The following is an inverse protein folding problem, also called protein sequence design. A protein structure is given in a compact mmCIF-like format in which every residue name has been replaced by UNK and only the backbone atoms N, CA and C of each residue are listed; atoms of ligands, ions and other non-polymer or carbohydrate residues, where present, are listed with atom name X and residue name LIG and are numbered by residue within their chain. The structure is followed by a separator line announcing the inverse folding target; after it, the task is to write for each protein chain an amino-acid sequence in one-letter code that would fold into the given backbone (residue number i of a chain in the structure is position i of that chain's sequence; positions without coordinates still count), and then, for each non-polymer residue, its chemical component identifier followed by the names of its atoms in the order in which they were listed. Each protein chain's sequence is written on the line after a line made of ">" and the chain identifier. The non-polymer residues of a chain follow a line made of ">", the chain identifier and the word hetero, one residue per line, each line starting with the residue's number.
data_IF_226408670214
#
_entry.id   IF_226408670214
#
_cell.length_a   1.000
_cell.length_b   1.000
_cell.length_c   1.000
_cell.angle_alpha   90.00
_cell.angle_beta   90.00
_cell.angle_gamma   90.00
#
_symmetry.space_group_name_H-M   'P 1'
#
loop_
_entity.id
_entity.type
_entity.pdbx_description
1 polymer ?
#
# COMPACT_ATOMS: atom_id res chain seq x y z
N UNK A 1 10.34 -0.11 -6.01
CA UNK A 1 9.27 -0.15 -5.25
C UNK A 1 8.24 0.21 -6.50
N UNK A 2 7.30 -1.03 -6.16
CA UNK A 2 5.91 -1.17 -6.83
C UNK A 2 4.36 -0.99 -6.46
N UNK A 3 3.64 -1.12 -7.50
CA UNK A 3 2.42 -0.70 -6.75
C UNK A 3 1.64 0.76 -7.33
N UNK A 4 0.74 0.78 -6.10
CA UNK A 4 0.22 2.81 -6.76
C UNK A 4 0.74 4.03 -5.99
N UNK A 5 -0.11 4.86 -5.74
CA UNK A 5 0.12 6.15 -5.10
C UNK A 5 0.98 5.98 -3.52
N UNK A 6 0.02 4.58 -2.78
CA UNK A 6 0.64 4.17 -1.54
C UNK A 6 1.64 3.48 -1.70
N UNK A 7 2.57 2.33 -2.67
CA UNK A 7 4.12 2.66 -3.15
C UNK A 7 4.81 3.71 -3.18
N UNK A 8 4.22 4.87 -4.23
CA UNK A 8 5.00 5.76 -4.63
C UNK A 8 5.38 7.11 -3.47
N UNK A 9 4.11 7.36 -1.98
CA UNK A 9 4.42 7.52 -1.25
C UNK A 9 6.11 7.39 -0.26
N UNK A 10 6.08 6.45 -0.34
CA UNK A 10 7.70 5.46 0.01
C UNK A 10 8.77 5.62 -0.70
N UNK A 11 8.55 5.99 -1.90
CA UNK A 11 10.01 5.95 -2.50
C UNK A 11 10.97 7.02 -2.51
N UNK A 12 10.64 8.24 -1.69
CA UNK A 12 11.49 9.53 -1.76
C UNK A 12 12.38 9.31 -0.07
N UNK A 13 11.69 8.52 0.63
CA UNK A 13 12.64 7.81 1.87
C UNK A 13 13.18 6.14 1.69
N UNK A 14 12.64 5.68 1.00
CA UNK A 14 13.35 4.59 0.79
C UNK A 14 14.87 4.80 -0.25
N UNK A 15 14.66 5.75 -1.37
CA UNK A 15 15.50 5.93 -2.03
C UNK A 15 17.01 6.75 -1.58
N UNK A 16 16.44 7.68 -0.20
CA UNK A 16 17.26 8.30 0.74
C UNK A 16 18.07 7.46 1.73
N UNK A 17 17.63 6.27 1.92
CA UNK A 17 18.04 5.30 2.55
C UNK A 17 19.00 4.09 2.12
N UNK A 18 18.59 3.45 0.57
CA UNK A 18 18.96 2.43 -0.23
C UNK A 18 20.08 3.21 -1.25
N UNK A 19 19.37 4.40 -1.83
CA UNK A 19 20.02 4.65 -3.16
C UNK A 19 19.19 3.91 -4.37
N UNK A 20 20.27 3.74 -5.01
CA UNK A 20 19.83 3.34 -6.76
C UNK A 20 18.47 2.10 -6.39
N UNK A 21 17.47 3.20 -6.17
CA UNK A 21 16.38 2.52 -6.19
C UNK A 21 15.45 2.81 -7.94
N UNK A 22 14.25 2.33 -8.03
CA UNK A 22 13.52 2.69 -9.40
C UNK A 22 12.07 2.61 -8.68
N UNK A 23 11.24 3.41 -8.97
CA UNK A 23 9.59 3.12 -8.67
C UNK A 23 8.74 3.03 -10.46
N UNK A 24 8.25 1.79 -10.10
CA UNK A 24 6.86 1.43 -10.83
C UNK A 24 5.61 1.32 -10.30
N UNK A 25 5.33 2.78 -10.46
CA UNK A 25 3.52 2.82 -10.20
C UNK A 25 2.81 3.24 -10.89
N UNK A 26 1.50 3.34 -10.63
CA UNK A 26 0.65 3.71 -11.65
C UNK A 26 -0.72 4.08 -10.43
N UNK A 27 -1.10 5.41 -10.00
CA UNK A 27 -1.98 5.93 -8.89
C UNK A 27 -3.38 5.02 -9.41
N UNK A 28 -3.75 4.54 -8.50
CA UNK A 28 -5.29 4.06 -8.39
C UNK A 28 -5.28 2.63 -8.56
N UNK A 29 -3.92 1.76 -9.19
CA UNK A 29 -4.03 0.85 -9.53
C UNK A 29 -3.58 -0.18 -8.92
N UNK A 30 -4.44 -1.29 -8.61
CA UNK A 30 -4.29 -2.75 -8.13
C UNK A 30 -3.73 -3.92 -9.48
N UNK A 31 -2.43 -3.70 -8.74
CA UNK A 31 -1.61 -4.50 -9.82
C UNK A 31 -1.72 -5.94 -9.24
N UNK A 32 -2.53 -6.67 -9.68
CA UNK A 32 -2.82 -8.21 -9.63
C UNK A 32 -2.98 -9.14 -10.97
N UNK A 33 -2.06 -9.79 -11.24
CA UNK A 33 -2.88 -10.81 -12.46
C UNK A 33 -4.10 -10.91 -12.76
N UNK A 34 -4.94 -10.61 -13.66
CA UNK A 34 -6.29 -11.31 -13.85
C UNK A 34 -7.40 -10.25 -13.14
N UNK A 35 -6.73 -9.60 -12.09
CA UNK A 35 -7.98 -8.77 -11.08
C UNK A 35 -7.73 -6.98 -11.41
N UNK A 36 -8.69 -6.63 -11.09
CA UNK A 36 -8.38 -5.27 -11.10
C UNK A 36 -9.00 -4.25 -10.36
N UNK A 37 -9.18 -2.93 -9.77
CA UNK A 37 -10.34 -2.65 -8.75
C UNK A 37 -10.54 -1.34 -9.79
N UNK A 38 -10.47 -1.70 -11.21
CA UNK A 38 -11.40 -0.67 -12.51
C UNK A 38 -11.99 -2.00 -12.93
N UNK A 39 -13.63 -1.36 -13.01
CA UNK A 39 -14.70 -2.20 -13.81
C UNK A 39 -15.13 -1.43 -15.21
N UNK A 40 -13.99 -0.78 -16.06
CA UNK A 40 -13.89 -0.62 -17.16
C UNK A 40 -12.76 -1.10 -18.14
N UNK A 41 -12.43 -0.83 -19.38
CA UNK A 41 -11.64 -1.03 -20.22
C UNK A 41 -10.86 -0.21 -20.86
N UNK A 42 -10.38 1.24 -19.79
CA UNK A 42 -10.04 2.63 -20.14
C UNK A 42 -8.44 1.91 -20.47
N UNK A 43 -7.71 2.42 -21.02
CA UNK A 43 -6.48 2.58 -21.36
C UNK A 43 -5.46 2.02 -19.93
N UNK A 44 -6.07 2.80 -18.94
CA UNK A 44 -5.42 2.63 -17.60
C UNK A 44 -5.86 1.65 -16.79
N UNK A 45 -7.19 0.72 -17.10
CA UNK A 45 -7.13 -0.32 -16.60
C UNK A 45 -6.24 -1.33 -17.52
N UNK A 46 -6.21 -1.46 -18.50
CA UNK A 46 -5.23 -1.93 -19.30
C UNK A 46 -4.04 -1.85 -18.81
N UNK A 47 -3.17 -0.71 -18.74
CA UNK A 47 -2.26 -0.65 -18.58
C UNK A 47 -1.82 -1.33 -17.11
N UNK A 48 -2.72 -0.98 -16.39
CA UNK A 48 -2.45 -1.45 -14.72
C UNK A 48 -2.95 -2.82 -14.90
N UNK A 49 -3.36 -3.71 -16.08
CA UNK A 49 -3.85 -5.05 -15.58
C UNK A 49 -2.31 -5.61 -16.05
N UNK A 50 -1.11 -4.88 -17.32
CA UNK A 50 -0.28 -5.15 -17.39
C UNK A 50 0.89 -5.34 -16.85
N UNK A 51 1.19 -4.53 -15.59
CA UNK A 51 2.02 -4.15 -14.26
C UNK A 51 2.55 -5.81 -13.98
N UNK A 52 2.20 -6.04 -13.51
CA UNK A 52 2.62 -7.42 -12.77
C UNK A 52 3.77 -8.31 -14.13
N UNK A 53 3.11 -8.47 -15.24
CA UNK A 53 4.06 -9.39 -15.95
C UNK A 53 5.03 -8.08 -16.55
N UNK A 54 4.83 -7.11 -17.01
CA UNK A 54 6.46 -6.04 -16.64
C UNK A 54 7.15 -6.39 -15.56
N UNK A 55 6.69 -6.24 -14.40
CA UNK A 55 7.33 -5.69 -13.15
C UNK A 55 7.99 -7.64 -13.31
N UNK A 56 7.63 -8.32 -13.66
CA UNK A 56 8.40 -9.92 -13.59
C UNK A 56 9.53 -10.03 -14.76
N UNK A 57 9.08 -8.95 -15.75
CA UNK A 57 9.93 -9.04 -16.98
C UNK A 57 11.58 -7.98 -16.53
N UNK A 58 11.12 -6.84 -16.11
CA UNK A 58 12.07 -5.97 -15.57
C UNK A 58 13.11 -6.95 -14.45
N UNK A 59 12.44 -7.31 -13.43
CA UNK A 59 13.33 -8.07 -12.21
C UNK A 59 14.23 -8.50 -12.69
N UNK A 60 13.92 -9.78 -14.09
CA UNK A 60 14.94 -10.25 -14.94
C UNK A 60 15.67 -10.03 -15.52
N UNK A 61 15.23 -9.16 -16.19
CA UNK A 61 16.54 -8.12 -17.31
C UNK A 61 17.17 -7.59 -16.75
N UNK A 62 17.22 -7.09 -15.48
CA UNK A 62 18.10 -6.39 -14.35
C UNK A 62 18.47 -6.65 -13.33
N UNK A 63 18.28 -7.83 -13.16
CA UNK A 63 18.69 -8.69 -11.87
C UNK A 63 18.06 -8.22 -10.92
N UNK A 64 17.06 -7.95 -10.22
CA UNK A 64 16.70 -6.77 -9.45
C UNK A 64 16.47 -7.56 -7.78
N UNK A 65 17.61 -7.60 -7.09
CA UNK A 65 17.32 -8.52 -5.92
C UNK A 65 16.56 -8.49 -5.25
N UNK A 66 15.25 -7.28 -5.00
CA UNK A 66 14.42 -6.60 -4.03
C UNK A 66 13.17 -6.14 -4.77
N UNK A 67 12.04 -6.46 -4.35
CA UNK A 67 11.01 -5.59 -4.67
C UNK A 67 10.23 -5.50 -3.93
N UNK A 68 10.08 -3.93 -3.38
CA UNK A 68 9.00 -3.37 -2.13
C UNK A 68 7.58 -3.23 -2.71
N UNK A 69 6.73 -3.61 -2.58
CA UNK A 69 5.58 -3.68 -3.19
C UNK A 69 4.40 -3.29 -1.84
N UNK A 70 4.25 -2.34 -2.43
CA UNK A 70 2.80 -1.69 -1.21
C UNK A 70 1.86 -0.90 -2.38
N UNK A 71 0.27 -1.50 -2.22
CA UNK A 71 -0.81 -0.46 -2.69
C UNK A 71 -1.81 -0.15 -1.89
N UNK A 72 -2.96 0.70 -1.99
CA UNK A 72 -4.17 0.04 -1.40
C UNK A 72 -4.82 -1.02 -1.41
N UNK A 73 -4.77 -2.16 -0.35
CA UNK A 73 -5.04 -2.81 -0.94
C UNK A 73 -6.30 -3.12 -0.47
N UNK A 74 -7.71 -2.39 0.15
CA UNK A 74 -8.85 -2.67 0.80
C UNK A 74 -9.62 -2.17 -0.76
N UNK A 75 -9.87 -2.76 -1.61
CA UNK A 75 -10.55 -1.55 -2.71
C UNK A 75 -11.95 -3.32 -3.36
N UNK A 76 -12.86 -2.84 -3.72
CA UNK A 76 -13.46 -4.01 -4.81
C UNK A 76 -12.81 -4.29 -5.88
N UNK A 77 -12.89 -5.06 -6.45
CA UNK A 77 -12.15 -5.78 -7.01
C UNK A 77 -13.16 -6.63 -8.75
N UNK A 78 -12.82 -6.61 -9.45
CA UNK A 78 -13.15 -7.11 -10.68
C UNK A 78 -12.56 -8.13 -11.75
N UNK A 79 -12.55 -8.64 -12.52
CA UNK A 79 -11.86 -9.72 -13.39
C UNK A 79 -11.87 -8.82 -14.52
N UNK A 80 -10.50 -8.67 -14.62
CA UNK A 80 -10.07 -7.88 -15.77
C UNK A 80 -10.64 -8.42 -17.53
N UNK A 81 -11.11 -9.72 -17.41
CA UNK A 81 -11.45 -10.12 -18.50
C UNK A 81 -13.03 -9.85 -18.47
N UNK A 82 -13.56 -10.31 -17.80
CA UNK A 82 -15.19 -10.37 -18.08
C UNK A 82 -16.13 -9.25 -16.95
N UNK A 83 -15.25 -8.09 -16.09
CA UNK A 83 -15.44 -6.90 -15.57
C UNK A 83 -16.80 -7.27 -14.62
N UNK A 84 -16.57 -8.94 -13.87
CA UNK A 84 -17.64 -9.42 -13.25
C UNK A 84 -16.91 -9.03 -11.89
N UNK A 85 -17.95 -8.12 -10.90
CA UNK A 85 -17.48 -8.31 -9.23
C UNK A 85 -16.70 -9.72 -9.19
N UNK A 86 -15.66 -9.06 -8.07
CA UNK A 86 -15.10 -10.29 -7.18
C UNK A 86 -15.56 -10.29 -6.09
N UNK A 87 -15.77 -8.77 -5.41
CA UNK A 87 -16.08 -8.60 -3.94
C UNK A 87 -15.12 -7.66 -3.70
N UNK A 88 -15.21 -6.75 -2.14
CA UNK A 88 -14.46 -6.67 -1.74
C UNK A 88 -13.11 -7.79 -1.07
N UNK A 89 -11.58 -7.33 -1.12
CA UNK A 89 -10.47 -7.51 -1.27
C UNK A 89 -10.48 -7.86 0.15
N UNK A 90 -11.24 -7.37 1.10
CA UNK A 90 -11.23 -7.98 2.73
C UNK A 90 -12.09 -8.64 3.43
N UNK A 91 -13.08 -9.52 1.99
CA UNK A 91 -14.48 -10.38 2.44
C UNK A 91 -14.39 -11.07 1.04
N UNK A 92 -15.30 -11.09 0.51
CA UNK A 92 -15.74 -12.10 -0.96
C UNK A 92 -14.52 -12.45 -1.72
N UNK A 93 -13.34 -11.26 -1.81
CA UNK A 93 -12.57 -10.76 -3.05
C UNK A 93 -11.21 -11.36 -2.67
N UNK A 94 -11.30 -11.67 -1.13
CA UNK A 94 -10.11 -12.40 -0.46
C UNK A 94 -9.47 -13.34 -1.27
N UNK A 95 -9.87 -14.68 -1.40
CA UNK A 95 -9.41 -15.36 -2.09
C UNK A 95 -8.56 -15.21 -3.28
N UNK A 96 -9.43 -14.79 -4.14
CA UNK A 96 -8.92 -14.22 -5.39
C UNK A 96 -7.34 -13.10 -5.63
N UNK A 97 -7.93 -12.43 -4.15
CA UNK A 97 -6.57 -11.08 -3.66
C UNK A 97 -5.18 -12.09 -3.51
N UNK A 98 -5.14 -13.17 -2.27
CA UNK A 98 -4.47 -13.97 -2.02
C UNK A 98 -3.90 -14.66 -3.13
N UNK A 99 -4.14 -15.32 -4.17
CA UNK A 99 -4.06 -16.02 -5.78
C UNK A 99 -3.17 -15.29 -6.15
N UNK A 100 -3.82 -13.91 -6.52
CA UNK A 100 -3.31 -12.70 -7.45
C UNK A 100 -1.96 -12.70 -6.79
N UNK A 101 -2.02 -11.94 -5.24
CA UNK A 101 -0.38 -12.23 -4.77
C UNK A 101 0.42 -13.33 -5.21
N UNK A 102 -0.41 -14.12 -5.02
CA UNK A 102 1.02 -16.00 -5.06
C UNK A 102 1.30 -15.71 -6.33
N UNK A 103 0.48 -15.27 -7.10
CA UNK A 103 0.61 -15.69 -8.65
C UNK A 103 1.96 -14.62 -8.67
N UNK A 104 1.59 -13.15 -8.57
CA UNK A 104 2.97 -11.72 -8.49
C UNK A 104 4.37 -12.49 -7.76
N UNK A 105 4.18 -13.54 -6.77
CA UNK A 105 5.28 -14.12 -6.00
C UNK A 105 5.99 -15.30 -6.93
N UNK A 106 5.81 -16.24 -7.75
CA UNK A 106 6.02 -17.12 -8.21
C UNK A 106 6.17 -16.54 -9.63
N UNK A 107 6.01 -15.20 -10.61
CA UNK A 107 6.19 -14.60 -11.56
C UNK A 107 7.78 -14.34 -11.46
N UNK A 108 7.94 -13.69 -10.16
CA UNK A 108 9.80 -13.42 -9.63
C UNK A 108 10.49 -14.37 -9.47
N UNK A 109 12.05 -14.41 -9.93
CA UNK A 109 12.82 -15.43 -9.56
C UNK A 109 13.21 -15.48 -7.87
N UNK A 110 13.20 -16.93 -7.46
CA UNK A 110 13.47 -17.15 -6.31
C UNK A 110 13.58 -16.48 -5.23
N UNK A 111 15.13 -16.34 -5.96
CA UNK A 111 16.11 -15.18 -5.01
C UNK A 111 15.89 -13.82 -4.68
N UNK A 112 15.09 -13.40 -5.42
CA UNK A 112 14.01 -12.03 -5.43
C UNK A 112 13.68 -12.17 -4.46
N UNK A 113 13.95 -10.99 -3.44
CA UNK A 113 13.18 -10.78 -2.39
C UNK A 113 12.17 -9.88 -2.60
N UNK A 114 10.92 -10.37 -2.00
CA UNK A 114 9.55 -9.52 -2.21
C UNK A 114 9.12 -9.11 -0.44
N UNK A 115 9.25 -7.78 -0.49
CA UNK A 115 8.34 -7.60 0.66
C UNK A 115 6.99 -6.46 0.45
N UNK A 116 6.35 -6.91 1.34
CA UNK A 116 4.93 -6.14 1.01
C UNK A 116 4.54 -5.47 1.87
N UNK A 117 4.41 -4.06 1.53
CA UNK A 117 4.09 -2.84 2.56
C UNK A 117 2.73 -3.08 2.76
N UNK A 118 1.69 -3.31 3.93
CA UNK A 118 0.20 -3.23 3.87
C UNK A 118 0.19 -2.19 3.61
N UNK A 119 -1.55 -1.46 4.42
CA UNK A 119 -2.37 -0.64 4.07
C UNK A 119 -2.09 0.40 5.40
N UNK A 120 -2.03 1.54 4.66
CA UNK A 120 -1.40 2.38 6.14
C UNK A 120 -3.22 2.57 6.64
N UNK A 121 -3.37 3.01 7.86
CA UNK A 121 -4.32 3.09 8.75
C UNK A 121 -5.74 4.12 7.92
N UNK A 122 -5.49 4.93 7.19
CA UNK A 122 -5.60 5.92 6.44
C UNK A 122 -6.66 7.35 7.33
N UNK A 123 -6.40 8.35 6.93
CA UNK A 123 -7.29 9.34 8.20
C UNK A 123 -8.46 9.53 7.82
N UNK A 124 -9.16 8.61 6.46
CA UNK A 124 -10.81 8.73 6.36
C UNK A 124 -11.48 8.62 7.64
N UNK A 125 -10.91 7.74 8.24
CA UNK A 125 -12.14 7.22 9.76
C UNK A 125 -12.25 8.19 10.80
N UNK A 126 -11.17 9.63 10.72
CA UNK A 126 -11.07 11.30 11.39
C UNK A 126 -11.83 12.21 11.18
N UNK A 127 -13.29 11.97 9.87
CA UNK A 127 -14.10 12.08 9.39
C UNK A 127 -14.19 13.26 8.22
N UNK A 128 -15.01 13.62 7.62
CA UNK A 128 -14.94 14.55 6.32
C UNK A 128 -14.13 16.05 6.30
N UNK A 129 -13.96 16.70 7.40
CA UNK A 129 -13.20 17.65 8.05
C UNK A 129 -10.99 17.37 7.14
N UNK A 130 -10.99 15.76 7.61
CA UNK A 130 -9.49 15.62 7.11
C UNK A 130 -9.53 15.13 5.63
N UNK A 131 -10.73 15.44 4.82
CA UNK A 131 -10.75 14.64 3.50
C UNK A 131 -9.12 15.43 2.39
N UNK A 132 -9.28 16.43 3.16
CA UNK A 132 -7.74 17.51 2.50
C UNK A 132 -6.38 17.26 3.14
N UNK A 133 -6.64 16.20 4.02
CA UNK A 133 -5.49 16.19 5.37
C UNK A 133 -5.80 16.76 6.35
N UNK A 134 -4.71 16.89 7.13
CA UNK A 134 -4.78 17.84 8.41
C UNK A 134 -3.85 19.61 8.64
N UNK A 135 -3.62 19.56 7.72
CA UNK A 135 -3.27 21.15 7.37
C UNK A 135 -4.65 21.91 6.53
N UNK A 136 -5.09 21.27 6.03
CA UNK A 136 -6.40 21.60 4.66
C UNK A 136 -7.36 21.83 6.52
N UNK A 137 -7.49 20.64 7.13
CA UNK A 137 -8.79 20.88 8.11
C UNK A 137 -8.49 22.33 8.99
N UNK A 138 -6.89 22.44 9.28
CA UNK A 138 -7.24 23.65 9.92
C UNK A 138 -7.60 24.80 9.53
N UNK A 139 -7.44 24.85 8.37
CA UNK A 139 -8.73 26.36 7.61
C UNK A 139 -9.64 26.63 7.63
N UNK A 140 -10.48 25.43 8.05
CA UNK A 140 -11.88 25.27 8.15
C UNK A 140 -12.59 26.03 9.61
N UNK A 141 -13.52 27.15 9.26
CA UNK A 141 -13.80 27.84 10.35
C UNK A 141 -14.93 27.08 11.31
N UNK A 142 -14.73 26.99 12.84
CA UNK A 142 -16.03 26.70 13.51
C UNK A 142 -15.54 25.25 13.64
N UNK A 143 -14.13 24.38 13.13
CA UNK A 143 -14.15 23.23 12.79
C UNK A 143 -13.08 22.30 13.61
N UNK A 144 -13.31 21.77 14.73
CA UNK A 144 -11.57 20.69 15.34
C UNK A 144 -11.75 19.85 14.85
N UNK A 145 -10.21 19.78 14.08
CA UNK A 145 -9.22 18.56 13.36
C UNK A 145 -8.98 17.90 14.59
N UNK A 146 -9.23 16.55 14.26
CA UNK A 146 -8.97 15.27 14.89
C UNK A 146 -7.35 15.20 14.90
N UNK A 147 -6.84 14.69 16.46
CA UNK A 147 -5.46 14.80 16.20
C UNK A 147 -5.53 12.95 16.02
N UNK A 148 -6.36 11.96 16.30
CA UNK A 148 -6.06 11.05 16.42
C UNK A 148 -7.50 10.00 15.74
N UNK A 149 -7.77 9.27 15.42
CA UNK A 149 -9.33 8.34 15.59
C UNK A 149 -8.84 7.28 16.13
N UNK A 150 -9.56 5.95 16.16
CA UNK A 150 -10.22 4.98 16.94
C UNK A 150 -9.03 3.97 16.05
N UNK A 151 -8.48 2.92 16.48
CA UNK A 151 -7.52 2.12 15.98
C UNK A 151 -8.34 1.25 15.03
N UNK A 152 -9.72 0.53 15.38
CA UNK A 152 -10.75 0.04 15.40
C UNK A 152 -11.15 0.56 14.03
N UNK A 153 -11.31 1.43 13.39
CA UNK A 153 -11.79 1.96 12.18
C UNK A 153 -10.51 2.13 10.70
N UNK A 154 -9.86 1.83 11.31
CA UNK A 154 -8.49 2.15 10.27
C UNK A 154 -8.48 0.94 9.77
N UNK A 155 -8.36 1.75 7.99
CA UNK A 155 -8.53 0.90 6.74
C UNK A 155 -7.33 -0.58 6.74
N UNK A 156 -6.12 -0.39 7.77
CA UNK A 156 -5.49 -1.54 7.88
C UNK A 156 -5.96 -2.79 8.66
N UNK A 157 -6.96 -2.43 9.65
CA UNK A 157 -7.23 -3.55 10.17
C UNK A 157 -8.03 -4.39 9.15
N UNK A 158 -8.66 -4.51 8.67
CA UNK A 158 -9.65 -5.63 7.86
C UNK A 158 -8.68 -6.44 6.62
N UNK A 159 -7.47 -5.91 6.32
CA UNK A 159 -6.53 -6.34 5.65
C UNK A 159 -5.15 -6.18 5.45
N UNK A 160 -4.62 -5.92 7.04
CA UNK A 160 -3.20 -6.11 6.99
C UNK A 160 -3.37 -7.51 7.95
N UNK A 161 -3.87 -7.81 8.94
CA UNK A 161 -3.38 -9.51 8.85
C UNK A 161 -3.68 -10.23 7.96
N UNK A 162 -4.61 -10.11 7.06
CA UNK A 162 -4.78 -11.22 6.43
C UNK A 162 -3.31 -10.93 5.10
N UNK A 163 -2.96 -10.42 4.86
CA UNK A 163 -1.47 -9.98 4.13
C UNK A 163 -0.32 -10.50 4.68
N UNK A 164 -0.36 -10.43 5.87
CA UNK A 164 1.04 -10.86 6.74
C UNK A 164 0.61 -12.52 7.24
N UNK A 165 -0.18 -13.05 7.05
CA UNK A 165 -0.59 -14.57 6.87
C UNK A 165 -0.34 -15.01 6.04
N UNK A 166 -0.76 -14.24 4.66
CA UNK A 166 -0.39 -14.94 2.85
C UNK A 166 1.15 -14.75 2.91
N UNK A 167 1.98 -13.87 3.70
CA UNK A 167 3.15 -13.59 3.26
C UNK A 167 4.42 -14.52 3.72
N UNK A 168 3.73 -15.00 5.19
CA UNK A 168 4.07 -16.27 5.81
C UNK A 168 4.12 -17.78 5.26
N UNK A 169 3.33 -17.68 4.18
CA UNK A 169 3.40 -18.95 3.26
C UNK A 169 3.91 -18.60 1.96
N UNK A 170 4.48 -17.55 1.97
CA UNK A 170 5.23 -17.38 0.39
C UNK A 170 6.44 -17.69 0.72
N UNK A 171 7.32 -18.17 -0.42
CA UNK A 171 8.60 -17.83 -0.37
C UNK A 171 9.78 -16.23 -0.59
N UNK A 172 10.33 -16.72 0.28
CA UNK A 172 11.34 -15.00 0.47
C UNK A 172 10.57 -14.10 0.21
N UNK A 173 9.43 -14.22 0.93
CA UNK A 173 8.77 -12.57 0.92
C UNK A 173 8.25 -12.61 2.73
N UNK A 174 8.43 -11.24 2.47
CA UNK A 174 7.92 -10.77 4.11
C UNK A 174 7.20 -9.30 3.65
N UNK A 175 6.14 -9.61 5.10
CA UNK A 175 5.49 -8.43 5.74
C UNK A 175 5.93 -7.51 6.61
N UNK A 176 5.49 -5.95 6.27
CA UNK A 176 5.80 -4.61 6.95
C UNK A 176 4.47 -4.36 7.30
N UNK A 177 4.24 -3.84 8.16
CA UNK A 177 2.62 -3.07 9.06
C UNK A 177 2.88 -1.75 9.29
N UNK A 178 2.56 -1.20 8.52
CA UNK A 178 2.37 0.46 8.56
C UNK A 178 1.89 0.93 10.25
N UNK A 179 0.81 0.41 10.57
CA UNK A 179 -0.01 0.52 11.12
C UNK A 179 0.87 0.35 12.49
N UNK A 180 2.01 -0.31 13.07
CA UNK A 180 2.63 -0.63 14.29
C UNK A 180 3.04 0.67 14.18
N UNK A 181 3.53 1.58 13.46
CA UNK A 181 4.46 2.57 13.54
C UNK A 181 3.32 3.90 13.66
N UNK A 182 2.11 3.81 12.87
CA UNK A 182 1.22 5.35 13.21
C UNK A 182 0.00 4.56 14.17
N UNK A 183 0.13 3.95 14.79
CA UNK A 183 -1.09 3.37 15.85
C UNK A 183 -0.57 2.97 16.81
N UNK A 184 -1.06 3.05 18.19
CA UNK A 184 -0.69 2.34 19.10
C UNK A 184 -2.18 1.50 19.32
N UNK A 185 -2.30 0.53 20.63
CA UNK A 185 -3.12 -0.20 20.75
C UNK A 185 -4.70 0.13 20.72
N UNK A 186 -5.22 1.66 20.70
CA UNK A 186 -6.03 1.74 21.05
C UNK A 186 -6.52 2.70 19.37
N UNK A 187 -5.19 3.65 19.34
CA UNK A 187 -6.07 5.02 18.13
C UNK A 187 -4.18 4.79 17.11
N UNK A 188 -5.04 5.53 16.15
CA UNK A 188 -4.21 6.16 15.10
C UNK A 188 -4.22 7.75 14.71
N UNK A 189 -2.70 8.02 14.49
CA UNK A 189 -2.22 9.09 14.73
C UNK A 189 -2.24 10.05 13.66
N UNK A 190 -2.93 10.80 13.61
CA UNK A 190 -2.74 12.15 12.28
C UNK A 190 -2.24 13.07 12.84
N UNK A 191 -0.96 13.52 13.87
CA UNK A 191 0.43 14.61 13.70
C UNK A 191 1.03 13.81 14.78
N UNK A 192 2.39 14.06 14.87
CA UNK A 192 3.50 13.36 15.09
C UNK A 192 4.52 14.35 15.36
N UNK A 193 4.71 14.88 16.41
CA UNK A 193 6.08 15.42 16.36
C UNK A 193 5.65 16.92 15.77
N UNK A 194 4.56 17.59 16.04
CA UNK A 194 3.68 18.48 15.55
C UNK A 194 3.60 18.73 14.07
N UNK A 195 3.84 17.48 13.50
CA UNK A 195 3.91 17.71 12.07
C UNK A 195 2.29 16.52 11.44
N UNK A 196 1.79 17.13 10.62
CA UNK A 196 0.98 15.83 9.94
C UNK A 196 1.39 14.45 9.19
N UNK A 197 0.58 13.48 9.73
CA UNK A 197 1.14 12.28 9.01
C UNK A 197 0.28 12.00 7.80
N UNK A 198 -0.54 12.95 7.57
CA UNK A 198 -1.14 13.00 5.77
C UNK A 198 -1.29 13.49 5.28
N UNK A 199 -1.52 13.48 4.30
CA UNK A 199 -1.53 14.98 3.28
C UNK A 199 -2.81 14.83 2.32
N UNK A 200 -3.96 14.08 2.19
CA UNK A 200 -5.36 14.33 2.25
C UNK A 200 -6.00 12.93 3.18
N UNK A 201 -7.01 12.50 3.23
CA UNK A 201 -7.39 11.40 4.13
C UNK A 201 -6.85 10.26 3.63
N UNK A 202 -5.58 9.78 2.99
CA UNK A 202 -5.58 7.92 2.28
C UNK A 202 -4.15 8.63 2.35
N UNK A 203 -3.22 9.64 1.70
CA UNK A 203 -2.19 9.46 1.74
C UNK A 203 -1.21 9.99 2.74
N UNK A 204 0.04 9.28 2.98
CA UNK A 204 1.02 9.89 3.83
C UNK A 204 1.46 11.37 2.87
N UNK A 205 2.03 11.74 4.00
CA UNK A 205 2.71 13.07 3.76
C UNK A 205 4.30 12.51 3.74
N UNK A 206 5.35 13.41 3.28
CA UNK A 206 7.22 12.88 3.11
C UNK A 206 6.92 13.08 4.67
N UNK A 207 6.94 13.01 5.87
CA UNK A 207 7.18 13.38 7.13
C UNK A 207 6.68 11.53 7.28
N UNK A 208 5.38 11.70 7.38
CA UNK A 208 4.45 10.20 7.37
C UNK A 208 5.59 9.20 6.80
N UNK A 209 5.26 9.25 5.70
CA UNK A 209 6.29 8.06 4.80
C UNK A 209 7.56 7.82 5.41
N UNK A 210 8.42 8.97 5.73
CA UNK A 210 9.50 8.90 6.53
C UNK A 210 9.77 8.33 8.08
N UNK A 211 8.62 8.58 9.03
CA UNK A 211 8.27 7.86 10.02
C UNK A 211 8.29 6.35 9.64
N UNK A 212 7.47 5.54 8.85
CA UNK A 212 6.95 4.57 8.33
C UNK A 212 8.21 3.73 7.44
N UNK A 213 9.17 4.51 7.15
CA UNK A 213 10.31 3.89 6.21
C UNK A 213 11.40 3.86 7.38
N UNK A 214 11.54 4.09 8.41
CA UNK A 214 12.58 4.81 9.36
C UNK A 214 12.56 3.11 10.21
N UNK A 215 11.28 3.04 10.64
CA UNK A 215 10.52 1.79 11.17
C UNK A 215 10.96 0.48 10.26
N UNK A 216 10.55 0.52 8.73
CA UNK A 216 10.85 -0.29 7.51
C UNK A 216 12.36 -0.84 7.71
N UNK A 217 12.98 0.23 7.55
CA UNK A 217 14.60 0.21 7.79
C UNK A 217 15.18 -0.76 8.83
N UNK A 218 15.16 -0.60 10.01
CA UNK A 218 15.47 -1.14 11.55
C UNK A 218 14.98 -2.86 11.02
N UNK A 219 14.01 -3.14 10.39
CA UNK A 219 13.63 -4.68 10.00
C UNK A 219 13.85 -5.35 8.93
N UNK A 220 14.50 -4.16 8.54
CA UNK A 220 15.40 -4.66 6.88
C UNK A 220 16.57 -3.99 6.76
N UNK A 221 17.48 -4.00 7.65
CA UNK A 221 18.47 -2.96 7.46
C UNK A 221 19.38 -3.57 6.58
N UNK A 222 19.57 -4.52 5.33
CA UNK A 222 20.15 -4.93 4.49
C UNK A 222 19.11 -5.37 3.12
N UNK A 223 19.68 -4.72 1.78
CA UNK A 223 19.13 -4.71 0.70
C UNK A 223 20.14 -5.49 0.02
#
# INVERSE_FOLDING_TARGET
>A
VFGDSFARQYFPALNGRYGNGAVFTAPGCLALPGLSNFNDRSEAALDCASRPGRLAQLVRERQIGAVIWAQRWKVEMYETGSLQSVGQSTSQGWQAMRRGIAQVRASLPPETRLIIIGSTPTAMAAGDPMEGGYVRCLAFINVTCASTFPRALAESQGINPLLAKTTQELPNTRFFDPAQVLCDDRTCTLRQQGKAIYHDWTHLTDFGAQTVVQRFVQENPTF
#
